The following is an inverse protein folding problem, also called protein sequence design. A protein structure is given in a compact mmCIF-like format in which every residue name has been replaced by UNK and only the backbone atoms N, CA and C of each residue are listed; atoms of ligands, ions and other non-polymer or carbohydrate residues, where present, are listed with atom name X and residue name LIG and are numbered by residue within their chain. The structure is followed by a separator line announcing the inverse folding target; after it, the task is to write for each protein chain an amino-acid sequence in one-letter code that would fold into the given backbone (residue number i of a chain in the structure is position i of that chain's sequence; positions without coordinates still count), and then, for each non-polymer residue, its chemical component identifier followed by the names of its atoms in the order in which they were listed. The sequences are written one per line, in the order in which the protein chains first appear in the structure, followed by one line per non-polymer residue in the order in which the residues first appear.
data_IF_639404629464
#
_entry.id   IF_639404629464
#
_cell.length_a   1.000
_cell.length_b   1.000
_cell.length_c   1.000
_cell.angle_alpha   90.00
_cell.angle_beta   90.00
_cell.angle_gamma   90.00
#
_symmetry.space_group_name_H-M   'P 1'
#
loop_
_entity.id
_entity.type
_entity.pdbx_description
1 polymer ?
#
# COMPACT_ATOMS: atom_id res chain seq x y z
N UNK A 1 -7.86 12.16 16.48
CA UNK A 1 -7.01 11.21 17.53
C UNK A 1 -6.41 10.52 16.06
N UNK A 2 -7.01 9.75 15.68
CA UNK A 2 -7.11 8.58 14.38
C UNK A 2 -6.25 8.98 13.55
N UNK A 3 -6.75 10.19 12.93
CA UNK A 3 -5.78 11.01 12.06
C UNK A 3 -4.53 11.18 12.01
N UNK A 4 -4.22 11.87 13.30
CA UNK A 4 -2.92 12.45 13.60
C UNK A 4 -2.41 10.81 14.08
N UNK A 5 -2.48 9.58 14.50
CA UNK A 5 -1.89 8.89 14.09
C UNK A 5 -1.33 8.16 12.78
N UNK A 6 -2.35 8.43 12.05
CA UNK A 6 -1.84 8.15 10.85
C UNK A 6 -1.09 8.72 10.08
N UNK A 7 -0.99 10.06 10.16
CA UNK A 7 0.07 11.56 9.81
C UNK A 7 1.29 10.55 10.60
N UNK A 8 1.43 10.18 11.91
CA UNK A 8 2.85 9.70 12.74
C UNK A 8 3.64 8.25 11.98
N UNK A 9 2.48 7.87 11.22
CA UNK A 9 2.62 6.25 10.74
C UNK A 9 3.19 6.57 9.59
N UNK A 10 2.74 7.35 8.36
CA UNK A 10 3.26 8.59 7.39
C UNK A 10 4.45 8.45 7.37
N UNK A 11 4.71 9.70 8.34
CA UNK A 11 6.12 10.63 8.55
C UNK A 11 7.04 9.57 8.73
N UNK A 12 6.65 8.09 9.38
CA UNK A 12 7.52 7.37 10.27
C UNK A 12 8.64 6.21 8.79
N UNK A 13 7.86 6.50 7.13
CA UNK A 13 8.16 5.79 6.39
C UNK A 13 9.53 6.89 5.44
N UNK A 14 9.49 7.48 5.72
CA UNK A 14 10.74 8.16 5.24
C UNK A 14 12.10 7.51 5.75
N UNK A 15 12.37 7.66 7.09
CA UNK A 15 13.67 6.45 7.46
C UNK A 15 13.74 5.44 7.39
N UNK A 16 12.85 4.36 6.42
CA UNK A 16 13.02 3.36 5.85
C UNK A 16 13.59 3.45 4.51
N UNK A 17 13.35 4.59 3.84
CA UNK A 17 14.03 4.88 2.45
C UNK A 17 15.76 4.54 2.41
N UNK A 18 15.73 5.10 3.54
CA UNK A 18 17.27 5.04 3.84
C UNK A 18 18.04 3.64 4.54
N UNK A 19 17.13 2.93 5.23
CA UNK A 19 17.63 1.23 5.30
C UNK A 19 17.62 0.36 4.04
N UNK A 20 17.08 0.79 3.25
CA UNK A 20 16.40 -0.19 2.27
C UNK A 20 17.17 0.42 0.75
N UNK A 21 17.83 2.09 0.69
CA UNK A 21 18.65 2.26 -0.11
C UNK A 21 19.65 1.12 -0.53
N UNK A 22 21.08 1.03 0.58
CA UNK A 22 21.74 0.21 0.35
C UNK A 22 21.46 -1.46 -0.38
N UNK A 23 20.49 -2.04 0.33
CA UNK A 23 20.56 -3.41 -0.25
C UNK A 23 20.21 -3.19 -1.54
N UNK A 24 18.79 -2.39 -1.91
CA UNK A 24 18.03 -2.42 -3.63
C UNK A 24 19.24 -1.93 -4.13
N UNK A 25 19.86 -0.94 -3.98
CA UNK A 25 20.97 -0.84 -4.67
C UNK A 25 21.66 -1.43 -5.70
N UNK A 26 22.22 -2.98 -4.18
CA UNK A 26 23.35 -3.86 -4.51
C UNK A 26 22.30 -5.05 -4.88
N UNK A 27 20.94 -4.79 -5.03
CA UNK A 27 19.99 -5.91 -5.65
C UNK A 27 20.21 -5.51 -7.57
N UNK A 28 19.34 -4.14 -7.43
CA UNK A 28 19.88 -3.42 -8.96
C UNK A 28 20.62 -3.51 -9.62
N UNK A 29 21.89 -3.83 -9.37
CA UNK A 29 23.22 -3.82 -9.61
C UNK A 29 23.84 -4.86 -10.63
N UNK A 30 22.66 -6.12 -9.47
CA UNK A 30 23.49 -7.72 -9.82
C UNK A 30 22.50 -8.24 -10.86
N UNK A 31 21.17 -7.28 -11.15
CA UNK A 31 19.90 -7.69 -11.80
C UNK A 31 20.74 -8.01 -13.41
N UNK A 32 20.33 -9.10 -14.49
CA UNK A 32 20.65 -9.76 -15.64
C UNK A 32 19.42 -9.20 -16.08
N UNK A 33 19.77 -9.30 -17.44
CA UNK A 33 18.20 -9.23 -18.49
C UNK A 33 17.90 -10.17 -18.48
N UNK A 34 17.79 -11.47 -17.92
CA UNK A 34 16.59 -12.47 -18.15
C UNK A 34 15.93 -12.22 -16.82
N UNK A 35 16.43 -11.96 -15.82
CA UNK A 35 15.82 -11.40 -14.16
C UNK A 35 14.98 -9.98 -14.50
N UNK A 36 15.45 -9.27 -15.74
CA UNK A 36 14.64 -8.26 -15.79
C UNK A 36 13.46 -8.46 -16.74
N UNK A 37 13.46 -9.11 -17.73
CA UNK A 37 11.91 -9.93 -18.53
C UNK A 37 11.56 -10.49 -17.22
N UNK A 38 12.11 -11.50 -16.18
CA UNK A 38 10.90 -12.14 -15.45
C UNK A 38 10.13 -10.63 -14.14
N UNK A 39 10.90 -9.97 -14.61
CA UNK A 39 10.28 -9.22 -13.11
C UNK A 39 9.53 -8.11 -14.26
N UNK A 40 9.33 -8.13 -15.62
CA UNK A 40 8.27 -7.47 -16.15
C UNK A 40 7.11 -8.32 -16.67
N UNK A 41 7.39 -9.31 -16.94
CA UNK A 41 6.33 -10.72 -16.81
C UNK A 41 5.52 -10.67 -15.41
N UNK A 42 6.26 -10.17 -14.24
CA UNK A 42 5.36 -10.23 -13.42
C UNK A 42 4.54 -8.95 -13.15
N UNK A 43 5.01 -7.99 -13.50
CA UNK A 43 4.58 -6.48 -13.15
C UNK A 43 3.35 -6.56 -14.09
N UNK A 44 3.90 -7.13 -15.57
CA UNK A 44 1.97 -7.53 -16.30
C UNK A 44 1.26 -8.42 -15.65
N UNK A 45 1.29 -9.60 -14.99
CA UNK A 45 0.38 -10.26 -14.49
C UNK A 45 0.19 -9.19 -13.26
N UNK A 46 0.84 -8.84 -12.29
CA UNK A 46 0.41 -7.84 -11.10
C UNK A 46 -1.03 -6.81 -11.71
N UNK A 47 -0.44 -6.66 -12.58
CA UNK A 47 -1.78 -5.38 -13.37
C UNK A 47 -3.11 -6.33 -14.14
N UNK A 48 -2.85 -7.57 -14.70
CA UNK A 48 -4.27 -8.24 -14.88
C UNK A 48 -4.54 -8.99 -13.73
N UNK A 49 -4.00 -9.02 -12.67
CA UNK A 49 -4.59 -9.61 -11.48
C UNK A 49 -5.29 -8.42 -10.01
N UNK A 50 -4.76 -7.19 -10.78
CA UNK A 50 -5.83 -6.23 -9.93
C UNK A 50 -6.62 -5.53 -10.57
N UNK A 51 -6.75 -5.88 -12.03
CA UNK A 51 -7.37 -5.48 -12.98
C UNK A 51 -8.62 -6.10 -12.43
N UNK A 52 -8.70 -7.52 -12.78
CA UNK A 52 -9.53 -8.70 -12.42
C UNK A 52 -9.85 -8.36 -10.85
N UNK A 53 -9.52 -8.49 -9.77
CA UNK A 53 -9.74 -8.21 -8.79
C UNK A 53 -10.29 -7.09 -8.41
N UNK A 54 -10.66 -5.86 -8.86
CA UNK A 54 -10.80 -4.73 -8.76
C UNK A 54 -12.41 -4.64 -9.36
N UNK A 55 -12.81 -5.70 -10.25
CA UNK A 55 -13.27 -5.76 -11.71
C UNK A 55 -13.65 -4.01 -12.66
N UNK A 56 -12.17 -4.05 -13.01
CA UNK A 56 -12.43 -2.30 -13.95
C UNK A 56 -12.87 -2.08 -15.19
N UNK A 57 -13.01 -3.59 -15.54
CA UNK A 57 -13.80 -3.56 -16.71
C UNK A 57 -15.74 -3.83 -15.93
N UNK A 58 -16.00 -3.63 -15.35
CA UNK A 58 -17.72 -3.96 -14.82
C UNK A 58 -18.48 -2.71 -13.88
N UNK A 59 -19.20 -2.03 -14.11
CA UNK A 59 -19.83 -1.16 -13.37
C UNK A 59 -19.53 -0.47 -12.15
N UNK A 60 -19.67 0.53 -11.66
CA UNK A 60 -18.98 0.66 -10.70
C UNK A 60 -19.48 0.05 -9.27
N UNK A 61 -21.16 0.13 -9.44
CA UNK A 61 -21.60 -1.07 -8.50
C UNK A 61 -20.75 -2.17 -8.01
N UNK A 62 -20.52 -2.86 -9.11
CA UNK A 62 -19.63 -4.14 -9.02
C UNK A 62 -18.32 -3.90 -8.37
N UNK A 63 -18.09 -2.31 -8.86
CA UNK A 63 -16.35 -2.24 -8.31
C UNK A 63 -16.58 -1.86 -6.59
N UNK A 64 -17.55 -0.91 -6.41
CA UNK A 64 -18.37 -0.54 -4.85
C UNK A 64 -18.59 -2.01 -4.24
N UNK A 65 -19.14 -3.18 -4.45
CA UNK A 65 -19.07 -4.21 -3.94
C UNK A 65 -17.80 -4.59 -3.80
N UNK A 66 -16.91 -5.28 -4.48
CA UNK A 66 -15.44 -5.35 -3.96
C UNK A 66 -14.60 -4.39 -3.12
N UNK A 67 -15.06 -3.16 -3.20
CA UNK A 67 -14.40 -2.50 -2.15
C UNK A 67 -15.38 -2.70 -0.85
N UNK A 68 -16.55 -3.16 -0.28
CA UNK A 68 -17.25 -3.51 0.44
C UNK A 68 -16.63 -4.49 1.24
N UNK A 69 -16.56 -5.54 0.48
CA UNK A 69 -15.93 -7.08 0.39
C UNK A 69 -14.86 -6.71 1.30
N UNK A 70 -13.77 -6.07 0.47
CA UNK A 70 -12.25 -5.41 1.15
C UNK A 70 -12.26 -4.77 2.74
N UNK A 71 -13.33 -3.77 2.93
CA UNK A 71 -13.36 -3.28 4.00
C UNK A 71 -13.84 -4.11 4.90
N UNK A 72 -15.13 -5.11 4.76
CA UNK A 72 -15.98 -6.04 5.65
C UNK A 72 -14.52 -6.69 6.13
N UNK A 73 -13.95 -8.05 5.08
CA UNK A 73 -12.68 -8.39 5.59
C UNK A 73 -11.34 -7.90 6.58
N UNK A 74 -11.42 -6.62 6.51
CA UNK A 74 -10.49 -5.59 7.20
C UNK A 74 -10.82 -5.70 8.47
N UNK A 75 -12.25 -4.83 8.62
CA UNK A 75 -12.95 -5.17 9.86
C UNK A 75 -13.06 -6.14 10.90
N UNK A 76 -13.76 -7.11 10.17
CA UNK A 76 -13.62 -8.67 10.80
C UNK A 76 -12.33 -8.65 11.50
N UNK A 77 -11.12 -8.84 10.27
CA UNK A 77 -9.57 -9.22 11.22
C UNK A 77 -9.57 -7.96 12.56
N UNK A 78 -9.68 -7.07 12.30
CA UNK A 78 -9.64 -6.42 13.65
C UNK A 78 -10.70 -6.33 14.77
N UNK A 79 -12.28 -6.80 14.51
CA UNK A 79 -13.48 -6.65 15.56
C UNK A 79 -13.87 -7.74 15.45
N UNK A 80 -13.18 -8.60 14.46
CA UNK A 80 -14.29 -10.10 14.92
C UNK A 80 -15.66 -9.98 13.86
N UNK A 81 -16.98 -10.71 14.38
CA UNK A 81 -17.91 -10.82 13.57
C UNK A 81 -18.48 -9.31 13.57
N UNK A 82 -19.13 -8.65 12.58
CA UNK A 82 -19.75 -7.88 12.38
C UNK A 82 -21.48 -7.77 12.71
N UNK A 83 -21.95 -6.66 13.25
CA UNK A 83 -23.52 -6.93 13.05
C UNK A 83 -23.59 -6.20 11.52
N UNK A 84 -24.99 -6.45 11.42
CA UNK A 84 -26.14 -5.78 10.07
C UNK A 84 -25.74 -4.41 10.28
N UNK A 85 -25.85 -3.67 11.15
CA UNK A 85 -25.59 -2.05 11.36
C UNK A 85 -24.26 -1.50 10.83
N UNK A 86 -23.03 -2.35 11.28
CA UNK A 86 -22.16 -2.02 11.03
C UNK A 86 -21.49 -2.63 9.31
N UNK A 87 -22.13 -3.48 8.87
CA UNK A 87 -22.30 -3.91 7.57
C UNK A 87 -22.78 -2.43 6.48
N UNK A 88 -23.88 -2.08 7.27
CA UNK A 88 -24.53 -1.16 6.58
C UNK A 88 -23.72 0.53 6.59
N UNK A 89 -23.00 0.39 7.56
CA UNK A 89 -22.04 1.21 7.72
C UNK A 89 -21.05 1.67 6.84
N UNK A 90 -20.47 0.09 7.16
CA UNK A 90 -19.25 -0.11 6.17
C UNK A 90 -19.74 0.22 4.44
N UNK A 91 -20.63 -0.07 4.09
CA UNK A 91 -21.36 0.25 2.76
C UNK A 91 -21.52 1.23 2.02
N UNK A 92 -21.74 2.12 3.47
CA UNK A 92 -22.27 3.69 3.48
C UNK A 92 -20.79 4.41 3.79
N UNK A 93 -19.89 3.99 4.04
CA UNK A 93 -18.29 4.81 4.12
C UNK A 93 -17.15 4.25 2.61
N UNK A 94 -18.00 2.83 2.38
CA UNK A 94 -17.39 3.19 0.79
C UNK A 94 -17.52 3.33 -0.07
N UNK A 95 -18.98 4.02 -0.33
CA UNK A 95 -19.56 4.81 -1.28
C UNK A 95 -18.98 6.21 -0.88
N UNK A 96 -19.37 7.13 0.09
CA UNK A 96 -18.59 7.95 0.31
C UNK A 96 -16.81 8.25 0.40
N UNK A 97 -16.41 7.46 0.62
CA UNK A 97 -14.67 6.83 0.48
C UNK A 97 -14.26 7.89 -0.54
N UNK A 98 -14.78 8.12 -1.75
CA UNK A 98 -14.10 8.60 -3.40
C UNK A 98 -13.07 7.87 -3.63
N UNK A 99 -13.11 6.75 -3.29
CA UNK A 99 -12.00 5.45 -3.94
C UNK A 99 -12.08 5.03 -5.38
N UNK A 100 -11.24 6.06 -6.43
CA UNK A 100 -11.27 5.38 -7.70
C UNK A 100 -9.77 4.35 -7.39
N UNK A 101 -10.60 2.88 -8.13
CA UNK A 101 -9.81 1.84 -8.67
C UNK A 101 -9.27 2.05 -9.39
N UNK A 102 -9.21 2.93 -10.45
CA UNK A 102 -9.06 3.09 -12.05
C UNK A 102 -7.38 4.20 -11.89
N UNK A 103 -7.90 5.13 -10.67
CA UNK A 103 -6.64 5.65 -10.80
C UNK A 103 -5.50 5.25 -10.13
N UNK A 104 -6.12 4.81 -8.73
CA UNK A 104 -4.72 3.21 -8.08
C UNK A 104 -3.98 2.44 -9.66
N UNK A 105 -4.79 1.97 -10.09
CA UNK A 105 -4.81 1.13 -11.37
C UNK A 105 -3.20 2.16 -12.25
N UNK A 106 -3.92 3.11 -12.74
CA UNK A 106 -2.84 4.22 -13.51
C UNK A 106 -1.73 4.22 -12.51
N UNK A 107 -1.68 4.52 -11.07
CA UNK A 107 -0.63 4.74 -10.49
C UNK A 107 0.43 3.42 -10.50
N UNK A 108 0.12 2.48 -10.11
CA UNK A 108 0.85 1.14 -10.41
C UNK A 108 1.11 1.15 -11.59
N UNK A 109 0.94 1.23 -13.30
CA UNK A 109 1.17 1.32 -14.23
C UNK A 109 2.35 1.82 -14.27
N UNK A 110 2.23 3.46 -13.45
CA UNK A 110 3.53 4.40 -13.56
C UNK A 110 4.37 3.87 -12.96
N UNK A 111 4.46 3.45 -11.73
CA UNK A 111 5.66 3.04 -10.63
C UNK A 111 6.19 2.01 -11.11
N UNK A 112 5.59 0.48 -11.96
CA UNK A 112 5.94 0.16 -12.53
C UNK A 112 7.30 0.12 -13.75
N UNK A 113 6.22 1.35 -14.82
CA UNK A 113 6.99 1.57 -15.72
C UNK A 113 8.85 2.26 -15.43
N UNK A 114 8.11 3.08 -13.76
CA UNK A 114 9.38 3.80 -13.36
C UNK A 114 10.37 2.96 -12.99
N UNK A 115 10.14 1.90 -12.37
CA UNK A 115 10.89 1.01 -11.69
C UNK A 115 11.44 0.27 -12.78
N UNK A 116 10.87 -0.25 -13.82
CA UNK A 116 11.64 -1.00 -15.38
C UNK A 116 12.71 -0.43 -15.78
N UNK A 117 12.44 1.28 -15.81
CA UNK A 117 13.22 1.77 -16.92
C UNK A 117 14.17 2.30 -15.64
N UNK A 118 14.64 2.32 -14.75
CA UNK A 118 15.69 2.27 -13.57
C UNK A 118 16.50 1.03 -13.99
N UNK A 119 15.81 -0.26 -13.67
CA UNK A 119 16.58 -1.13 -13.85
C UNK A 119 17.46 -1.18 -15.53
N UNK A 120 16.68 -1.21 -16.34
CA UNK A 120 17.03 -1.18 -17.89
C UNK A 120 18.44 -0.02 -17.87
N UNK A 121 17.96 0.70 -17.23
CA UNK A 121 19.40 1.94 -17.19
C UNK A 121 20.28 1.57 -16.54
N UNK A 122 20.20 0.63 -15.41
CA UNK A 122 21.32 0.59 -14.48
C UNK A 122 22.07 -0.64 -15.29
N UNK A 123 21.57 -1.90 -15.89
CA UNK A 123 21.95 -2.72 -16.57
C UNK A 123 22.78 -2.19 -18.20
N UNK A 124 22.16 -1.15 -18.49
CA UNK A 124 22.79 -0.55 -19.94
C UNK A 124 24.05 0.32 -19.52
N UNK A 125 23.75 0.84 -18.60
CA UNK A 125 25.14 2.09 -18.16
C UNK A 125 26.17 1.76 -17.49
N UNK A 126 25.63 0.56 -16.85
CA UNK A 126 26.55 -0.01 -15.68
C UNK A 126 27.53 1.08 -14.81
N UNK A 127 26.03 1.81 -14.01
CA UNK A 127 27.06 2.99 -13.40
C UNK A 127 27.87 2.39 -11.83
N UNK A 128 28.58 3.54 -11.46
CA UNK A 128 29.38 2.78 -10.60
C UNK A 128 28.28 3.40 -9.60
N UNK A 129 28.73 2.23 -8.19
CA UNK A 129 28.10 2.59 -7.17
C UNK A 129 27.20 3.56 -6.17
N UNK A 130 27.94 4.92 -6.39
CA UNK A 130 27.53 6.09 -6.10
C UNK A 130 26.18 6.79 -7.11
N UNK A 131 26.11 6.30 -8.19
CA UNK A 131 25.78 6.82 -8.89
C UNK A 131 24.21 6.72 -9.27
N UNK A 132 24.65 4.61 -8.96
CA UNK A 132 23.08 3.53 -8.87
C UNK A 132 22.57 3.70 -8.00
N UNK A 133 23.28 4.27 -6.34
CA UNK A 133 22.16 4.64 -5.44
C UNK A 133 21.99 5.97 -5.08
N UNK A 134 22.07 6.82 -6.30
CA UNK A 134 21.12 8.03 -6.39
C UNK A 134 20.20 7.60 -7.07
N UNK A 135 19.98 7.00 -8.29
CA UNK A 135 18.81 6.53 -8.99
C UNK A 135 18.26 6.09 -7.98
N UNK A 136 18.53 4.94 -7.54
CA UNK A 136 17.23 4.17 -6.18
C UNK A 136 16.66 5.13 -5.80
N UNK A 137 17.85 5.64 -4.97
CA UNK A 137 17.74 6.84 -3.88
C UNK A 137 16.00 7.85 -4.78
N UNK A 138 16.25 8.40 -5.72
CA UNK A 138 15.05 8.69 -6.14
C UNK A 138 13.94 8.03 -6.75
N UNK A 139 13.75 7.03 -7.26
CA UNK A 139 12.80 6.06 -7.25
C UNK A 139 11.71 5.43 -6.16
N UNK A 140 12.89 4.96 -5.28
CA UNK A 140 11.88 5.36 -3.82
C UNK A 140 11.48 6.66 -3.54
N UNK A 141 11.84 7.76 -3.39
CA UNK A 141 11.25 8.99 -3.06
C UNK A 141 9.97 9.29 -3.62
N UNK A 142 9.89 8.38 -5.26
CA UNK A 142 8.72 8.85 -6.21
C UNK A 142 7.75 7.67 -6.24
N UNK A 143 8.41 6.43 -5.86
CA UNK A 143 7.30 5.39 -5.30
C UNK A 143 6.18 5.54 -3.89
N UNK A 144 7.14 6.06 -2.81
CA UNK A 144 6.67 6.77 -1.52
C UNK A 144 5.89 8.36 -1.91
N UNK A 145 6.16 8.98 -2.40
CA UNK A 145 5.78 10.44 -2.91
C UNK A 145 5.40 10.36 -4.13
N UNK A 146 3.96 10.08 -4.22
CA UNK A 146 3.72 10.31 -6.19
C UNK A 146 4.53 11.34 -6.58
N UNK A 147 4.72 11.27 -7.95
CA UNK A 147 5.64 12.20 -8.85
C UNK A 147 4.18 12.90 -9.60
N UNK A 148 3.02 11.78 -9.60
CA UNK A 148 1.93 12.70 -9.96
C UNK A 148 1.23 13.59 -8.80
N UNK A 149 1.27 15.01 -9.62
CA UNK A 149 0.77 15.99 -8.21
C UNK A 149 -1.07 15.49 -8.16
N UNK A 150 -1.78 15.07 -9.20
CA UNK A 150 -2.98 14.72 -9.13
C UNK A 150 -3.34 13.50 -8.12
N UNK A 151 -2.22 12.53 -8.53
CA UNK A 151 -2.60 11.62 -7.61
C UNK A 151 -2.31 11.74 -6.13
N UNK A 152 -0.89 12.45 -5.66
CA UNK A 152 -0.53 13.26 -4.82
C UNK A 152 -2.03 13.55 -3.71
N UNK A 153 -2.60 14.45 -4.39
CA UNK A 153 -3.54 15.31 -3.54
C UNK A 153 -4.50 14.13 -3.61
N UNK A 154 -4.86 13.34 -4.30
CA UNK A 154 -6.14 12.45 -4.53
C UNK A 154 -6.04 11.77 -2.91
N UNK A 155 -4.59 10.83 -2.94
CA UNK A 155 -3.77 10.31 -1.63
C UNK A 155 -4.58 11.07 -0.35
N UNK A 156 -3.59 12.50 -0.04
CA UNK A 156 -4.23 12.99 0.64
C UNK A 156 -5.82 13.20 1.04
N UNK A 157 -6.57 13.55 0.32
CA UNK A 157 -8.23 13.66 0.46
C UNK A 157 -8.58 11.47 1.30
N UNK A 158 -7.95 11.14 0.57
CA UNK A 158 -7.81 9.46 0.67
C UNK A 158 -7.93 9.27 2.09
N UNK A 159 -6.97 9.68 2.01
CA UNK A 159 -6.14 9.73 3.90
C UNK A 159 -6.84 10.07 4.92
N UNK A 160 -7.56 11.60 4.50
CA UNK A 160 -8.34 12.01 5.14
C UNK A 160 -9.71 11.55 5.37
N UNK A 161 -10.31 10.59 4.34
CA UNK A 161 -11.67 10.25 4.25
C UNK A 161 -11.55 8.11 4.78
N UNK A 162 -10.43 8.25 4.66
CA UNK A 162 -9.77 6.86 5.97
C UNK A 162 -10.28 6.67 7.19
N UNK A 163 -9.64 8.19 7.53
CA UNK A 163 -8.78 8.09 9.07
C UNK A 163 -10.62 8.61 9.70
N UNK A 164 -10.97 9.51 8.89
CA UNK A 164 -12.89 9.82 9.55
C UNK A 164 -13.85 8.53 9.56
N UNK A 165 -13.42 7.21 8.31
CA UNK A 165 -14.53 6.56 8.42
C UNK A 165 -13.75 5.35 9.24
N UNK A 166 -12.37 4.89 9.52
CA UNK A 166 -11.98 4.71 10.74
C UNK A 166 -12.60 4.71 11.84
N UNK A 167 -13.01 6.41 12.28
CA UNK A 167 -13.61 6.81 13.60
C UNK A 167 -14.66 6.58 13.81
N UNK A 168 -15.19 6.65 12.84
CA UNK A 168 -16.82 6.31 12.33
C UNK A 168 -17.27 4.80 13.33
N UNK A 169 -16.65 3.79 12.11
CA UNK A 169 -16.98 2.06 12.38
C UNK A 169 -16.66 2.79 13.67
N UNK A 170 -15.18 2.52 14.49
CA UNK A 170 -14.89 2.87 15.82
C UNK A 170 -15.98 2.82 16.61
N UNK A 171 -16.31 3.89 16.52
CA UNK A 171 -17.22 4.61 17.48
C UNK A 171 -18.78 3.83 17.75
N UNK A 172 -19.36 2.99 16.63
CA UNK A 172 -19.97 2.24 16.66
C UNK A 172 -19.91 0.67 17.23
N UNK A 173 -18.60 0.20 17.25
CA UNK A 173 -18.05 -1.35 18.02
C UNK A 173 -18.26 -1.10 19.45
N UNK A 174 -18.53 -2.52 19.80
CA UNK A 174 -18.90 -2.71 21.70
C UNK A 174 -17.83 -3.17 21.94
N UNK A 175 -17.76 -3.52 22.94
CA UNK A 175 -16.64 -3.83 24.22
C UNK A 175 -15.78 -4.73 23.75
N UNK A 176 -16.33 -5.60 23.35
CA UNK A 176 -16.09 -7.22 23.19
C UNK A 176 -15.16 -6.83 22.05
N UNK A 177 -15.54 -6.73 20.63
CA UNK A 177 -14.91 -6.05 19.39
C UNK A 177 -13.51 -5.53 19.59
N UNK A 178 -13.48 -3.89 20.60
CA UNK A 178 -12.72 -3.30 20.94
C UNK A 178 -11.46 -4.13 21.56
N UNK A 179 -11.67 -5.16 22.24
CA UNK A 179 -10.95 -6.14 23.39
C UNK A 179 -10.09 -7.16 22.15
N UNK A 180 -11.09 -7.39 21.08
CA UNK A 180 -10.17 -8.42 19.96
C UNK A 180 -9.24 -7.49 19.29
N UNK A 181 -9.59 -6.26 19.11
CA UNK A 181 -9.00 -5.45 18.41
C UNK A 181 -7.57 -5.33 18.85
N UNK A 182 -7.74 -4.94 20.08
CA UNK A 182 -6.38 -4.34 21.11
C UNK A 182 -5.52 -6.09 20.97
N UNK A 183 -6.19 -6.86 21.34
CA UNK A 183 -5.59 -8.55 21.02
C UNK A 183 -4.77 -8.66 19.84
N UNK A 184 -5.48 -8.36 18.67
CA UNK A 184 -4.75 -8.44 17.56
C UNK A 184 -3.70 -7.71 17.10
N UNK A 185 -3.85 -6.47 17.60
CA UNK A 185 -2.83 -5.25 17.49
C UNK A 185 -1.19 -6.11 18.48
N UNK A 186 -1.62 -6.50 19.80
CA UNK A 186 -0.57 -6.62 20.56
C UNK A 186 0.15 -8.06 19.73
N UNK A 187 -0.51 -8.97 19.40
CA UNK A 187 -0.04 -9.90 18.07
C UNK A 187 1.04 -9.25 17.23
N UNK A 188 0.54 -8.38 16.77
CA UNK A 188 0.94 -7.64 15.57
C UNK A 188 2.53 -6.94 16.20
N UNK A 189 2.19 -6.29 17.16
CA UNK A 189 3.72 -5.91 17.67
C UNK A 189 4.56 -6.86 18.43
N UNK A 190 4.14 -8.48 18.44
CA UNK A 190 5.14 -9.34 19.01
C UNK A 190 5.37 -9.81 17.76
N UNK A 191 5.22 -10.40 16.80
CA UNK A 191 5.48 -10.38 15.76
C UNK A 191 6.92 -9.24 14.85
N UNK A 192 6.36 -8.24 14.93
CA UNK A 192 7.19 -7.54 14.69
C UNK A 192 8.46 -7.31 15.26
N UNK A 193 8.31 -6.95 16.79
CA UNK A 193 9.28 -7.57 17.83
C UNK A 193 10.22 -8.94 17.49
N UNK A 194 9.48 -9.95 17.17
CA UNK A 194 10.23 -11.11 16.84
C UNK A 194 11.49 -11.07 15.41
N UNK A 195 10.65 -10.74 14.59
CA UNK A 195 11.28 -10.33 13.16
C UNK A 195 12.79 -9.51 13.77
N UNK A 196 12.20 -8.50 14.02
CA UNK A 196 13.71 -7.60 14.59
C UNK A 196 14.58 -8.22 15.51
N UNK A 197 14.59 -9.32 16.43
CA UNK A 197 15.81 -10.09 16.98
C UNK A 197 16.25 -10.59 15.97
N UNK A 198 15.00 -11.56 15.11
CA UNK A 198 16.47 -12.51 14.00
C UNK A 198 17.28 -12.13 13.37
N UNK A 199 16.89 -10.58 12.91
CA UNK A 199 17.87 -9.56 12.14
C UNK A 199 19.39 -9.39 13.18
N UNK A 200 18.97 -9.07 14.48
CA UNK A 200 20.31 -8.85 15.14
C UNK A 200 21.18 -10.47 15.21
N UNK A 201 20.73 -11.46 15.46
CA UNK A 201 21.30 -12.89 15.09
C UNK A 201 22.37 -13.12 14.38
#
# INVERSE_FOLDING_TARGET
QVCATADVITDSLDPLIEQFEVPLTQLALSLNADQLRTLKRKYEQDLKDYRKEWKLDASRDKQLDVQVDKGQTNAERFYGSLSTAQEKLLRQLAQDSGYEPERTFAERVRQQKESLALHERILNTQPEAAEAKAMVRQWLQSSLHSSDPAYAAYLKKRKRTNCEAAAQFHNITTAKQREHMMKTLKNYESDVRALMRYKAS
#
